data_IF_009190913762
#
_entry.id   IF_009190913762
#
_cell.length_a   1.000
_cell.length_b   1.000
_cell.length_c   1.000
_cell.angle_alpha   90.00
_cell.angle_beta   90.00
_cell.angle_gamma   90.00
#
_symmetry.space_group_name_H-M   'P 1'
#
loop_
_entity.id
_entity.type
_entity.pdbx_description
1 polymer ?
#
# COMPACT_ATOMS: atom_id res chain seq x y z
N UNK A 1 -24.63 2.44 4.36
CA UNK A 1 -25.65 1.60 3.71
C UNK A 1 -25.15 0.79 2.68
N UNK A 2 -24.14 -0.46 2.68
CA UNK A 2 -23.82 -0.56 1.37
C UNK A 2 -24.52 -1.35 0.28
N UNK A 3 -25.47 -2.23 0.37
CA UNK A 3 -26.60 -2.41 -0.54
C UNK A 3 -26.95 -1.62 -0.89
N UNK A 4 -27.70 -0.53 -0.45
CA UNK A 4 -27.91 0.78 -1.31
C UNK A 4 -27.17 1.73 -1.86
N UNK A 5 -26.17 1.56 -2.17
CA UNK A 5 -24.88 2.18 -2.83
C UNK A 5 -24.47 1.83 -3.64
N UNK A 6 -24.51 0.12 -3.52
CA UNK A 6 -24.34 -0.51 -5.13
C UNK A 6 -25.26 -1.15 -5.72
N UNK A 7 -26.05 -1.33 -5.17
CA UNK A 7 -27.47 -1.59 -6.25
C UNK A 7 -27.53 -0.96 -7.31
N UNK A 8 -28.04 -1.43 -8.24
CA UNK A 8 -28.26 -0.78 -9.55
C UNK A 8 -26.83 0.04 -10.29
N UNK A 9 -26.09 0.34 -9.42
CA UNK A 9 -24.65 0.68 -10.17
C UNK A 9 -24.25 -0.15 -11.25
N UNK A 10 -23.74 0.93 -12.76
CA UNK A 10 -22.89 0.35 -13.79
C UNK A 10 -21.63 0.33 -13.79
N UNK A 11 -21.18 -0.93 -13.49
CA UNK A 11 -19.95 -1.15 -13.44
C UNK A 11 -19.72 -1.59 -15.33
N UNK A 12 -18.78 -1.08 -15.59
CA UNK A 12 -18.31 -0.99 -17.30
C UNK A 12 -19.60 -0.95 -18.60
N UNK A 13 -20.07 -1.95 -19.01
CA UNK A 13 -21.54 -2.04 -19.65
C UNK A 13 -22.66 -2.80 -18.95
N UNK A 14 -22.12 -2.78 -17.65
CA UNK A 14 -23.78 -3.54 -17.01
C UNK A 14 -24.51 -3.00 -15.93
N UNK A 15 -25.26 -2.70 -15.35
CA UNK A 15 -25.73 -2.92 -14.55
C UNK A 15 -25.65 -4.09 -13.09
N UNK A 16 -25.21 -3.81 -11.75
CA UNK A 16 -25.27 -4.32 -10.28
C UNK A 16 -26.27 -4.91 -10.10
N UNK A 17 -26.86 -6.16 -9.24
CA UNK A 17 -27.93 -6.15 -8.65
C UNK A 17 -27.32 -6.91 -7.25
N UNK A 18 -28.08 -5.95 -6.54
CA UNK A 18 -27.49 -6.39 -4.69
C UNK A 18 -28.46 -7.22 -3.64
N UNK A 19 -28.41 -8.52 -3.94
CA UNK A 19 -29.58 -9.20 -3.24
C UNK A 19 -28.88 -9.98 -1.51
N UNK A 20 -29.71 -10.12 -0.62
CA UNK A 20 -28.87 -11.22 0.42
C UNK A 20 -29.49 -12.58 -0.18
N UNK A 21 -27.78 -13.18 0.46
CA UNK A 21 -27.75 -14.48 0.17
C UNK A 21 -28.55 -15.23 0.71
N UNK A 22 -29.59 -16.22 -0.28
CA UNK A 22 -30.31 -17.52 0.54
C UNK A 22 -29.52 -18.51 1.28
N UNK A 23 -28.62 -18.73 0.77
CA UNK A 23 -28.08 -19.99 1.81
C UNK A 23 -26.55 -19.13 1.81
N UNK A 24 -25.69 -19.69 2.76
CA UNK A 24 -24.03 -19.39 3.08
C UNK A 24 -23.26 -20.59 3.26
N UNK A 25 -22.82 -21.04 1.54
CA UNK A 25 -22.22 -22.28 2.02
C UNK A 25 -21.29 -22.22 3.17
N UNK A 26 -21.27 -23.13 4.09
CA UNK A 26 -19.95 -23.54 4.98
C UNK A 26 -18.42 -22.88 4.49
N UNK A 27 -18.27 -23.55 3.38
CA UNK A 27 -16.99 -23.26 2.21
C UNK A 27 -16.64 -21.44 1.83
N UNK A 28 -17.67 -20.86 2.14
CA UNK A 28 -17.80 -19.39 1.51
C UNK A 28 -17.26 -18.15 3.02
N UNK A 29 -17.48 -19.46 4.19
CA UNK A 29 -16.59 -18.95 5.36
C UNK A 29 -15.11 -18.94 5.61
N UNK A 30 -14.09 -20.18 4.96
CA UNK A 30 -13.15 -20.54 4.68
C UNK A 30 -11.98 -20.08 3.61
N UNK A 31 -12.52 -19.60 3.04
CA UNK A 31 -11.38 -19.03 1.75
C UNK A 31 -10.70 -18.27 2.86
N UNK A 32 -8.84 -18.57 3.26
CA UNK A 32 -8.36 -17.54 4.00
C UNK A 32 -8.51 -16.88 3.02
N UNK A 33 -7.67 -15.20 3.45
CA UNK A 33 -7.70 -14.03 2.95
C UNK A 33 -6.14 -14.31 2.19
N UNK A 34 -6.30 -14.56 0.98
CA UNK A 34 -5.39 -14.94 0.15
C UNK A 34 -4.03 -13.59 0.53
N UNK A 35 -3.09 -14.22 0.69
CA UNK A 35 -2.18 -13.26 0.97
C UNK A 35 -1.25 -13.13 -0.14
N UNK A 36 -1.90 -11.79 -0.75
CA UNK A 36 -0.95 -10.78 -1.96
C UNK A 36 0.36 -10.52 -1.70
N UNK A 37 1.23 -11.50 -2.18
CA UNK A 37 2.94 -11.24 -2.24
C UNK A 37 2.99 -10.31 -3.67
N UNK A 38 3.22 -9.13 -2.91
CA UNK A 38 3.00 -7.84 -4.02
C UNK A 38 4.84 -7.96 -3.79
N UNK A 39 5.45 -7.82 -5.20
CA UNK A 39 6.85 -7.70 -5.35
C UNK A 39 7.49 -6.82 -4.46
N UNK A 40 6.89 -5.37 -4.71
CA UNK A 40 7.23 -4.19 -4.43
C UNK A 40 7.34 -4.10 -2.94
N UNK A 41 6.53 -4.75 -2.50
CA UNK A 41 5.91 -4.70 -0.75
C UNK A 41 6.88 -5.69 -0.11
N UNK A 42 7.82 -7.09 -0.97
CA UNK A 42 8.53 -8.23 -0.56
C UNK A 42 9.35 -7.85 0.72
N UNK A 43 9.92 -6.49 0.67
CA UNK A 43 10.61 -5.63 1.81
C UNK A 43 9.70 -5.69 3.03
N UNK A 44 8.39 -5.49 3.15
CA UNK A 44 7.29 -5.52 3.98
C UNK A 44 7.51 -6.68 4.59
N UNK A 45 8.48 -7.41 5.50
CA UNK A 45 8.18 -8.85 5.91
C UNK A 45 7.09 -8.68 6.72
N UNK A 46 6.13 -9.69 6.67
CA UNK A 46 4.78 -10.40 7.31
C UNK A 46 5.25 -10.18 8.48
N UNK A 47 4.14 -9.41 9.24
CA UNK A 47 4.63 -8.78 10.70
C UNK A 47 4.56 -10.66 11.71
N UNK A 48 5.92 -11.18 11.49
CA UNK A 48 6.51 -12.15 12.52
C UNK A 48 6.11 -11.40 13.32
N UNK A 49 5.14 -12.17 14.22
CA UNK A 49 4.42 -11.64 15.51
C UNK A 49 5.74 -12.27 16.46
N UNK A 50 6.43 -10.83 16.86
CA UNK A 50 7.51 -11.07 17.69
C UNK A 50 7.27 -11.61 18.94
N UNK A 51 7.99 -12.34 19.45
CA UNK A 51 7.91 -13.03 20.97
C UNK A 51 7.62 -11.80 21.81
N UNK A 52 6.83 -11.51 22.83
CA UNK A 52 6.55 -11.09 24.19
C UNK A 52 7.88 -10.43 24.70
N UNK A 53 9.13 -11.64 24.74
CA UNK A 53 10.17 -11.67 25.77
C UNK A 53 11.26 -10.74 24.72
N UNK A 54 11.06 -10.83 23.15
CA UNK A 54 11.71 -9.94 22.42
C UNK A 54 11.70 -8.95 22.03
N UNK A 55 10.25 -8.31 22.68
CA UNK A 55 9.72 -7.11 22.34
C UNK A 55 10.12 -6.12 23.83
N UNK A 56 10.18 -7.12 25.25
CA UNK A 56 10.61 -5.69 26.69
C UNK A 56 11.81 -5.74 26.17
N UNK A 57 13.07 -7.07 25.59
CA UNK A 57 14.45 -6.56 25.03
C UNK A 57 14.42 -5.49 24.28
N UNK A 58 13.51 -5.05 23.16
CA UNK A 58 13.67 -4.11 22.58
C UNK A 58 13.36 -2.60 23.06
N UNK A 59 12.35 -2.79 24.17
CA UNK A 59 12.32 -1.78 24.92
C UNK A 59 13.33 -1.33 25.46
N UNK A 60 13.41 -2.02 26.56
CA UNK A 60 15.23 -2.00 27.59
C UNK A 60 16.14 -1.66 27.01
N UNK A 61 16.66 -1.95 26.02
CA UNK A 61 17.70 -1.49 25.67
C UNK A 61 17.61 -0.08 24.60
N UNK A 62 16.57 -0.06 23.89
CA UNK A 62 15.89 1.60 23.76
C UNK A 62 15.99 2.31 24.77
N UNK A 63 15.77 1.92 26.43
CA UNK A 63 15.43 2.94 27.06
C UNK A 63 16.78 3.17 27.70
N UNK A 64 17.89 2.29 27.74
CA UNK A 64 19.39 2.27 28.25
C UNK A 64 19.74 3.27 27.49
N UNK A 65 19.57 3.03 25.67
CA UNK A 65 20.31 4.18 24.70
C UNK A 65 19.82 5.53 24.68
N UNK A 66 18.50 5.63 25.45
CA UNK A 66 18.09 7.41 25.30
C UNK A 66 18.89 7.59 27.01
N UNK A 67 19.23 6.47 27.51
CA UNK A 67 19.66 7.28 29.01
C UNK A 67 21.24 7.63 28.62
N UNK A 68 21.82 6.70 27.92
CA UNK A 68 23.17 6.98 27.89
C UNK A 68 23.42 8.27 26.63
N UNK A 69 22.64 8.58 26.02
CA UNK A 69 22.30 9.34 24.77
C UNK A 69 22.19 11.31 25.58
N UNK A 70 21.52 10.60 26.89
CA UNK A 70 20.93 12.06 27.68
C UNK A 70 21.94 13.39 27.61
N UNK A 71 23.44 12.45 27.69
CA UNK A 71 24.84 13.22 28.23
C UNK A 71 25.53 13.88 27.01
N UNK A 72 25.47 13.28 25.60
CA UNK A 72 26.83 13.78 24.82
C UNK A 72 25.70 14.19 23.87
N UNK A 73 24.76 15.27 23.78
CA UNK A 73 24.50 16.41 22.69
C UNK A 73 25.43 17.42 23.42
N UNK A 74 26.55 17.25 22.18
CA UNK A 74 26.99 18.99 21.80
C UNK A 74 26.75 19.59 20.37
N UNK A 75 25.95 20.19 20.21
CA UNK A 75 25.67 20.92 19.30
C UNK A 75 26.78 21.22 18.42
N UNK A 76 27.60 20.63 17.63
CA UNK A 76 28.78 21.62 16.67
C UNK A 76 28.23 22.55 16.17
N UNK A 77 28.17 23.52 16.71
CA UNK A 77 27.67 25.23 16.07
C UNK A 77 28.32 25.40 14.68
N UNK A 78 27.46 24.96 13.39
CA UNK A 78 27.87 25.50 12.54
C UNK A 78 26.48 24.92 11.62
N UNK A 79 26.36 26.54 10.53
CA UNK A 79 24.94 25.71 9.57
C UNK A 79 25.23 25.69 8.37
N UNK A 80 24.75 24.88 7.49
CA UNK A 80 24.68 24.78 5.84
C UNK A 80 23.59 23.20 5.21
N UNK A 81 22.40 23.62 5.05
CA UNK A 81 21.32 22.87 4.12
C UNK A 81 21.73 22.77 3.02
N UNK A 82 22.19 21.14 2.94
CA UNK A 82 22.53 20.97 1.17
C UNK A 82 20.90 20.65 0.74
N UNK A 83 20.42 20.86 -0.28
CA UNK A 83 19.19 20.86 -0.73
C UNK A 83 18.89 19.37 -1.13
N UNK A 84 17.52 19.44 -1.07
CA UNK A 84 17.05 18.07 -1.96
C UNK A 84 17.03 18.12 -3.24
N UNK A 85 17.87 17.85 -3.69
CA UNK A 85 18.02 17.63 -5.62
C UNK A 85 17.17 16.46 -5.78
N UNK A 86 16.55 16.55 -6.37
CA UNK A 86 15.28 15.24 -6.80
C UNK A 86 15.74 15.64 -8.26
N UNK A 87 16.16 14.52 -9.16
CA UNK A 87 16.28 14.88 -10.44
C UNK A 87 14.66 14.81 -10.89
N UNK A 88 14.62 15.55 -11.78
CA UNK A 88 13.97 15.52 -13.07
C UNK A 88 13.68 14.73 -13.88
N UNK A 89 13.32 13.67 -14.07
CA UNK A 89 12.81 12.71 -14.70
C UNK A 89 12.69 13.45 -16.24
N UNK A 90 12.76 13.60 -17.22
CA UNK A 90 12.68 14.32 -18.88
C UNK A 90 11.51 13.17 -19.43
N UNK A 91 10.69 13.54 -19.47
CA UNK A 91 9.25 13.34 -20.17
C UNK A 91 9.77 12.92 -21.76
N UNK A 92 10.28 11.20 -21.83
CA UNK A 92 10.08 10.93 -23.13
C UNK A 92 8.95 10.63 -23.91
N UNK A 93 8.62 11.89 -24.85
CA UNK A 93 7.12 11.76 -25.64
C UNK A 93 7.45 10.62 -26.43
N UNK A 94 7.01 9.63 -26.23
CA UNK A 94 6.76 8.79 -27.32
C UNK A 94 5.72 9.15 -28.05
N UNK A 95 5.85 9.46 -29.41
CA UNK A 95 5.00 9.41 -30.81
C UNK A 95 4.11 8.67 -31.16
N UNK A 96 2.50 9.16 -30.12
CA UNK A 96 1.51 8.16 -30.64
C UNK A 96 1.02 8.51 -32.22
N UNK A 97 1.31 7.56 -32.69
CA UNK A 97 0.59 7.71 -34.59
C UNK A 97 -0.57 7.43 -33.98
N UNK A 98 -1.92 8.40 -34.73
CA UNK A 98 -3.39 8.33 -34.78
C UNK A 98 -3.25 7.45 -35.03
N UNK A 99 -5.01 6.14 -34.71
CA UNK A 99 -5.33 5.16 -35.25
C UNK A 99 -5.95 5.67 -36.55
N UNK A 100 -5.54 4.97 -37.35
CA UNK A 100 -6.81 5.37 -38.68
C UNK A 100 -8.38 4.47 -38.36
N UNK A 101 -9.42 4.98 -38.03
CA UNK A 101 -10.74 4.06 -38.08
C UNK A 101 -10.66 3.97 -39.70
N UNK A 102 -11.27 1.80 -39.76
CA UNK A 102 -11.79 1.46 -41.05
C UNK A 102 -12.18 2.00 -41.23
N UNK A 103 -12.82 2.36 -42.23
CA UNK A 103 -14.19 2.71 -42.72
C UNK A 103 -14.71 1.85 -43.22
N UNK A 104 -16.44 1.49 -42.91
CA UNK A 104 -17.75 0.47 -42.88
C UNK A 104 -17.79 0.46 -44.29
N UNK A 105 -17.47 -0.68 -45.04
CA UNK A 105 -17.83 -0.71 -46.46
C UNK A 105 -19.58 -0.85 -46.23
N UNK A 106 -20.23 -0.11 -47.35
CA UNK A 106 -21.88 -0.22 -47.62
C UNK A 106 -21.67 -1.39 -48.23
#
# INVERSE_FOLDING_TARGET
MMRAAMDGKKIGSKHIAVRWAHKLALEDREKPKVELEIPALSGAKSKIKISRLTKIQQIEAKLRMMEESSNEFQPKDGPSGVGNSHPVRAFREKSTKPYKRPSQRR
#
